data_IF_871762309537
#
_entry.id   IF_871762309537
#
_cell.length_a   1.000
_cell.length_b   1.000
_cell.length_c   1.000
_cell.angle_alpha   90.00
_cell.angle_beta   90.00
_cell.angle_gamma   90.00
#
_symmetry.space_group_name_H-M   'P 1'
#
loop_
_entity.id
_entity.type
_entity.pdbx_description
1 polymer ?
#
# COMPACT_ATOMS: atom_id res chain seq x y z
N UNK A 1 8.17 12.38 11.34
CA UNK A 1 9.53 12.05 12.26
C UNK A 1 9.37 11.93 14.09
N UNK A 2 8.07 11.98 14.61
CA UNK A 2 7.22 11.92 15.73
C UNK A 2 7.66 9.99 16.57
N UNK A 3 6.62 9.19 15.37
CA UNK A 3 7.11 7.82 15.26
C UNK A 3 8.50 7.34 14.92
N UNK A 4 9.18 8.34 14.54
CA UNK A 4 10.75 7.83 14.11
C UNK A 4 11.39 8.11 15.78
N UNK A 5 11.20 9.23 15.73
CA UNK A 5 11.90 9.90 17.29
C UNK A 5 11.52 8.46 18.58
N UNK A 6 10.32 8.30 18.79
CA UNK A 6 9.65 7.31 20.00
C UNK A 6 10.12 6.05 19.69
N UNK A 7 9.97 5.50 18.12
CA UNK A 7 11.16 4.36 18.08
C UNK A 7 12.02 3.80 18.39
N UNK A 8 13.17 5.07 18.29
CA UNK A 8 14.59 5.39 18.72
C UNK A 8 14.35 5.64 20.54
N UNK A 9 13.69 6.12 21.17
CA UNK A 9 13.52 6.84 22.66
C UNK A 9 13.16 4.76 23.14
N UNK A 10 12.32 4.18 22.52
CA UNK A 10 12.13 2.71 23.29
C UNK A 10 13.42 2.11 22.89
N UNK A 11 14.32 2.06 22.21
CA UNK A 11 15.50 1.11 21.85
C UNK A 11 15.93 0.84 20.42
N UNK A 12 15.12 0.95 19.34
CA UNK A 12 14.89 1.01 18.05
C UNK A 12 16.36 1.34 17.91
N UNK A 13 17.30 0.10 17.08
CA UNK A 13 18.38 0.37 16.27
C UNK A 13 17.83 1.24 14.94
N UNK A 14 17.03 1.19 14.15
CA UNK A 14 16.69 1.99 13.08
C UNK A 14 15.28 1.52 13.31
N UNK A 15 14.30 1.92 11.94
CA UNK A 15 13.22 2.45 11.44
C UNK A 15 12.67 1.99 10.10
N UNK A 16 11.93 1.13 9.30
CA UNK A 16 11.75 0.72 8.80
C UNK A 16 10.32 1.25 7.82
N UNK A 17 10.27 2.10 7.03
CA UNK A 17 9.07 2.67 6.49
C UNK A 17 8.77 1.66 4.98
N UNK A 18 7.24 1.70 4.53
CA UNK A 18 6.92 0.37 3.93
C UNK A 18 5.65 1.60 3.07
N UNK A 19 4.51 1.90 3.55
CA UNK A 19 4.19 2.89 2.59
C UNK A 19 4.56 3.83 1.99
N UNK A 20 5.50 4.90 2.75
CA UNK A 20 5.66 6.07 2.36
C UNK A 20 6.48 6.18 1.66
N UNK A 21 7.26 4.98 1.42
CA UNK A 21 8.40 4.71 0.53
C UNK A 21 8.00 4.46 -1.26
N UNK A 22 6.27 3.97 -0.94
CA UNK A 22 5.64 3.44 -2.14
C UNK A 22 5.24 4.88 -2.71
N UNK A 23 5.59 5.87 -2.88
CA UNK A 23 5.19 7.14 -3.24
C UNK A 23 6.46 8.00 -3.78
N UNK A 24 7.66 7.03 -3.76
CA UNK A 24 9.24 7.76 -3.95
C UNK A 24 9.13 7.03 -5.65
N UNK A 25 9.86 7.99 -6.25
CA UNK A 25 10.20 7.92 -7.73
C UNK A 25 10.73 6.80 -7.90
N UNK A 26 11.99 6.09 -6.85
CA UNK A 26 12.57 4.98 -6.80
C UNK A 26 11.37 3.92 -7.05
N UNK A 27 10.01 3.71 -6.57
CA UNK A 27 9.77 2.62 -6.71
C UNK A 27 8.96 1.93 -7.70
N UNK A 28 8.78 1.14 -7.73
CA UNK A 28 7.90 0.23 -9.23
C UNK A 28 6.92 0.56 -9.14
N UNK A 29 6.38 1.33 -8.49
CA UNK A 29 4.71 1.43 -8.70
C UNK A 29 4.59 2.46 -9.54
N UNK A 30 3.14 2.30 -10.21
CA UNK A 30 2.87 3.13 -11.27
C UNK A 30 2.52 4.83 -11.30
N UNK A 31 2.70 5.65 -11.74
CA UNK A 31 2.42 6.61 -11.84
C UNK A 31 1.03 7.55 -10.92
N UNK A 32 0.17 6.54 -11.27
CA UNK A 32 -1.29 6.86 -11.04
C UNK A 32 -1.34 6.40 -9.70
N UNK A 33 -0.76 5.89 -9.22
CA UNK A 33 -0.62 4.65 -7.89
C UNK A 33 -0.01 6.23 -6.93
N UNK A 34 1.30 6.54 -7.22
CA UNK A 34 2.13 7.58 -6.79
C UNK A 34 1.18 9.02 -6.62
N UNK A 35 0.77 9.22 -7.85
CA UNK A 35 -0.43 10.47 -7.55
C UNK A 35 -1.47 10.35 -6.39
N UNK A 36 -2.10 8.64 -6.20
CA UNK A 36 -3.24 8.76 -5.38
C UNK A 36 -2.49 8.51 -4.27
N UNK A 37 -1.69 7.87 -3.97
CA UNK A 37 -0.51 7.79 -2.15
C UNK A 37 -0.11 9.28 -1.82
N UNK A 38 0.29 9.73 -3.01
CA UNK A 38 0.27 12.05 -2.65
C UNK A 38 -0.89 12.24 -1.39
N UNK A 39 -1.91 11.77 -1.97
CA UNK A 39 -3.48 12.08 -1.31
C UNK A 39 -4.34 11.94 -0.68
N UNK A 40 -3.51 10.37 -0.22
CA UNK A 40 -4.33 9.68 1.14
C UNK A 40 -4.14 10.71 2.51
N UNK A 41 -5.28 10.82 3.03
CA UNK A 41 -5.80 11.05 4.29
C UNK A 41 -5.26 9.66 5.39
N UNK A 42 -4.96 9.71 6.48
CA UNK A 42 -4.63 8.43 7.38
C UNK A 42 -6.34 7.61 7.31
N UNK A 43 -7.14 8.32 7.03
CA UNK A 43 -8.57 7.92 7.33
C UNK A 43 -8.78 7.08 5.49
N UNK A 44 -8.06 7.31 4.83
CA UNK A 44 -8.68 6.49 3.09
C UNK A 44 -8.15 5.18 3.44
N UNK A 45 -7.81 4.31 4.30
CA UNK A 45 -7.57 3.30 4.29
C UNK A 45 -8.45 2.27 4.79
N UNK A 46 -8.26 0.68 4.36
CA UNK A 46 -9.46 0.03 5.16
C UNK A 46 -8.24 -1.75 5.14
N UNK A 47 -8.97 -2.47 5.69
CA UNK A 47 -8.66 -4.01 6.16
C UNK A 47 -9.40 -4.50 4.47
N UNK A 48 -8.58 -5.29 3.94
CA UNK A 48 -9.11 -6.60 2.90
C UNK A 48 -8.58 -7.73 2.97
N UNK A 49 -8.86 -8.78 2.47
CA UNK A 49 -8.61 -10.43 2.32
C UNK A 49 -6.56 -10.13 1.39
N UNK A 50 -6.17 -10.45 2.18
CA UNK A 50 -4.89 -11.29 1.49
C UNK A 50 -4.59 -12.14 0.27
N UNK A 51 -4.44 -11.85 -0.88
CA UNK A 51 -3.90 -12.44 -2.16
C UNK A 51 -3.60 -14.20 -1.46
N UNK A 52 -2.60 -14.16 -0.88
CA UNK A 52 -1.64 -15.40 -0.46
C UNK A 52 -2.40 -15.92 0.67
N UNK A 53 -3.08 -15.65 1.34
CA UNK A 53 -3.60 -15.86 3.12
C UNK A 53 -5.21 -16.31 2.62
N UNK A 54 -5.61 -16.25 1.58
CA UNK A 54 -6.60 -15.87 1.42
C UNK A 54 -8.11 -16.98 2.16
N UNK A 55 -7.75 -18.01 1.92
CA UNK A 55 -8.49 -19.01 2.76
C UNK A 55 -8.63 -19.18 4.09
N UNK A 56 -7.13 -18.28 4.88
CA UNK A 56 -7.05 -18.59 6.42
C UNK A 56 -8.16 -17.28 6.66
N UNK A 57 -8.38 -16.24 6.09
CA UNK A 57 -9.01 -14.78 6.17
C UNK A 57 -8.30 -13.86 6.95
N UNK A 58 -6.76 -14.15 6.51
CA UNK A 58 -6.23 -12.89 6.64
C UNK A 58 -6.51 -11.40 6.22
N UNK A 59 -5.94 -10.80 6.81
CA UNK A 59 -6.81 -8.92 6.16
C UNK A 59 -5.19 -8.12 5.94
N UNK A 60 -5.19 -7.80 5.09
CA UNK A 60 -3.98 -6.10 4.95
C UNK A 60 -4.51 -5.03 4.73
N UNK A 61 -3.97 -4.12 5.33
CA UNK A 61 -4.36 -2.56 4.46
C UNK A 61 -4.01 -2.03 3.41
N UNK A 62 -4.99 -1.61 2.82
CA UNK A 62 -5.36 -1.20 1.13
C UNK A 62 -5.91 0.19 1.83
N UNK A 63 -5.49 1.31 0.43
CA UNK A 63 -6.42 2.11 0.26
C UNK A 63 -7.62 1.99 -0.21
N UNK A 64 -8.40 2.66 0.44
CA UNK A 64 -9.97 2.52 -0.74
C UNK A 64 -10.20 3.76 -1.77
N UNK A 65 -9.47 4.63 -1.43
CA UNK A 65 -9.61 6.25 -1.97
C UNK A 65 -9.56 5.63 -3.66
N UNK A 66 -9.99 6.05 -4.78
CA UNK A 66 -9.77 5.99 -6.28
C UNK A 66 -10.17 4.47 -6.50
N UNK A 67 -10.32 3.27 -6.06
CA UNK A 67 -10.63 2.05 -5.80
C UNK A 67 -11.66 1.43 -5.44
N UNK A 68 -12.10 0.53 -6.50
CA UNK A 68 -12.91 -0.45 -5.71
C UNK A 68 -12.54 -2.02 -4.53
N UNK A 69 -11.45 -2.40 -5.36
CA UNK A 69 -10.50 -3.14 -4.93
C UNK A 69 -10.89 -3.57 -3.35
N UNK A 70 -10.69 -2.77 -2.26
CA UNK A 70 -11.54 -3.42 -1.02
C UNK A 70 -12.63 -3.62 -0.72
N UNK A 71 -13.76 -3.18 -1.31
CA UNK A 71 -15.26 -4.04 -1.25
C UNK A 71 -15.36 -5.12 -2.24
N UNK A 72 -14.92 -5.24 -3.49
CA UNK A 72 -14.72 -6.26 -3.93
C UNK A 72 -14.30 -7.57 -3.63
N UNK A 73 -13.26 -6.94 -3.22
CA UNK A 73 -12.01 -8.51 -1.73
C UNK A 73 -12.99 -8.92 -0.50
N UNK A 74 -13.55 -8.35 -0.48
CA UNK A 74 -14.33 -8.76 0.80
C UNK A 74 -15.63 -9.48 0.44
N UNK A 75 -15.95 -8.84 -0.63
CA UNK A 75 -17.58 -9.68 -0.96
C UNK A 75 -16.97 -11.18 -1.96
N UNK A 76 -15.91 -11.18 -2.55
CA UNK A 76 -15.62 -12.02 -2.53
C UNK A 76 -15.07 -13.78 -1.28
N UNK A 77 -14.63 -12.73 -0.45
CA UNK A 77 -14.33 -14.07 0.67
C UNK A 77 -16.03 -14.03 1.64
N UNK A 78 -16.75 -12.94 1.69
CA UNK A 78 -18.10 -13.26 2.04
C UNK A 78 -18.76 -14.58 1.15
N UNK A 79 -18.36 -14.36 -0.49
CA UNK A 79 -19.08 -15.94 -0.78
C UNK A 79 -18.03 -17.13 -0.63
N UNK A 80 -16.95 -17.01 -0.28
CA UNK A 80 -15.55 -17.82 -0.23
C UNK A 80 -16.27 -18.80 1.05
N UNK A 81 -16.82 -17.81 1.85
CA UNK A 81 -16.96 -18.31 3.21
C UNK A 81 -18.20 -19.10 3.58
N UNK A 82 -19.56 -18.79 2.47
CA UNK A 82 -20.93 -19.13 2.76
C UNK A 82 -20.89 -19.87 1.74
N UNK A 83 -20.20 -20.41 1.08
CA UNK A 83 -20.44 -21.29 -0.49
C UNK A 83 -19.06 -22.49 -0.26
N UNK A 84 -19.45 -23.77 -0.71
CA UNK A 84 -18.80 -24.57 -0.82
C UNK A 84 -18.25 -24.70 -2.31
N UNK A 85 -19.06 -24.28 -3.01
CA UNK A 85 -18.55 -24.22 -4.74
C UNK A 85 -18.70 -23.22 -5.44
N UNK A 86 -18.67 -22.31 -6.52
CA UNK A 86 -18.68 -21.32 -7.44
C UNK A 86 -20.11 -21.96 -7.31
N UNK A 87 -20.43 -22.99 -8.24
CA UNK A 87 -22.08 -23.36 -8.61
C UNK A 87 -22.76 -23.25 -7.38
N UNK A 88 -22.46 -22.66 -6.39
CA UNK A 88 -23.89 -22.45 -5.23
C UNK A 88 -23.89 -21.14 -5.37
N UNK A 89 -22.81 -20.16 -5.59
CA UNK A 89 -23.32 -18.80 -5.70
C UNK A 89 -24.13 -18.68 -6.36
N UNK A 90 -25.53 -17.57 -6.50
CA UNK A 90 -26.67 -18.00 -7.13
C UNK A 90 -25.76 -16.96 -8.59
N UNK A 91 -26.76 -17.80 -9.67
CA UNK A 91 -26.38 -16.97 -11.04
C UNK A 91 -26.42 -16.04 -11.07
N UNK A 92 -27.81 -15.05 -10.83
CA UNK A 92 -27.36 -13.65 -10.72
C UNK A 92 -26.02 -13.16 -9.93
N UNK A 93 -25.58 -13.93 -9.19
CA UNK A 93 -24.07 -13.35 -8.14
C UNK A 93 -23.24 -13.25 -9.43
N UNK A 94 -23.22 -14.64 -9.74
CA UNK A 94 -22.27 -14.99 -10.70
C UNK A 94 -21.95 -14.34 -11.91
N UNK A 95 -23.00 -14.05 -12.42
CA UNK A 95 -23.13 -13.16 -13.64
C UNK A 95 -22.18 -12.05 -13.43
N UNK A 96 -22.58 -11.38 -11.85
CA UNK A 96 -22.26 -9.56 -11.43
C UNK A 96 -20.82 -9.66 -11.44
N UNK A 97 -20.12 -11.10 -10.73
CA UNK A 97 -18.56 -10.74 -10.53
C UNK A 97 -17.89 -11.54 -11.99
N UNK A 98 -18.29 -12.32 -12.77
CA UNK A 98 -18.07 -11.81 -14.51
C UNK A 98 -18.07 -11.17 -15.26
N UNK A 99 -19.08 -10.02 -15.18
CA UNK A 99 -19.05 -8.44 -15.75
C UNK A 99 -18.51 -7.43 -15.12
N UNK A 100 -18.45 -7.27 -13.75
CA UNK A 100 -18.25 -6.44 -12.96
C UNK A 100 -16.59 -6.29 -12.24
N UNK A 101 -16.59 -7.65 -11.66
CA UNK A 101 -15.50 -7.96 -10.73
C UNK A 101 -13.98 -8.33 -11.64
N UNK A 102 -14.60 -9.35 -12.43
CA UNK A 102 -13.15 -10.06 -13.24
C UNK A 102 -12.82 -10.03 -14.72
N UNK A 103 -14.45 -9.20 -15.39
CA UNK A 103 -14.34 -8.78 -16.69
C UNK A 103 -14.05 -9.97 -17.59
N UNK A 104 -14.61 -11.03 -17.02
CA UNK A 104 -13.89 -12.60 -17.59
C UNK A 104 -15.07 -13.78 -17.62
N UNK A 105 -15.12 -14.54 -17.98
CA UNK A 105 -15.70 -15.74 -17.66
C UNK A 105 -14.80 -16.52 -16.61
N UNK A 106 -15.87 -17.13 -15.67
CA UNK A 106 -15.18 -17.76 -14.75
C UNK A 106 -14.28 -19.13 -15.39
N UNK A 107 -14.64 -19.84 -16.03
CA UNK A 107 -14.08 -20.56 -16.99
C UNK A 107 -12.56 -20.12 -17.73
N UNK A 108 -12.69 -19.28 -18.19
CA UNK A 108 -11.49 -18.92 -18.55
C UNK A 108 -10.53 -18.15 -17.87
N UNK A 109 -10.95 -17.94 -16.17
CA UNK A 109 -10.20 -17.15 -15.22
C UNK A 109 -9.82 -18.73 -14.81
N UNK A 110 -10.18 -20.06 -14.84
CA UNK A 110 -9.67 -21.57 -14.23
C UNK A 110 -8.79 -21.82 -15.19
N UNK A 111 -8.94 -21.59 -16.20
CA UNK A 111 -8.07 -22.25 -17.22
C UNK A 111 -6.89 -21.34 -17.37
N UNK A 112 -6.68 -19.45 -16.65
CA UNK A 112 -5.77 -18.96 -16.91
C UNK A 112 -4.97 -19.33 -15.57
N UNK A 113 -5.58 -19.78 -14.21
CA UNK A 113 -5.24 -20.82 -12.86
C UNK A 113 -4.04 -22.07 -13.01
N UNK A 114 -4.96 -22.75 -14.09
CA UNK A 114 -3.87 -24.21 -14.44
C UNK A 114 -2.57 -23.55 -15.28
N UNK A 115 -2.73 -22.72 -16.52
CA UNK A 115 -1.34 -22.70 -16.79
C UNK A 115 -0.35 -21.61 -16.07
N UNK A 116 -0.89 -20.99 -15.20
CA UNK A 116 -0.22 -20.15 -13.90
C UNK A 116 0.43 -21.30 -13.22
N UNK A 117 0.00 -22.25 -12.84
CA UNK A 117 0.58 -23.05 -11.86
C UNK A 117 1.33 -24.58 -12.52
N UNK A 118 0.75 -24.59 -13.83
CA UNK A 118 1.24 -25.79 -14.65
C UNK A 118 3.01 -25.84 -14.27
N UNK A 119 3.73 -25.20 -14.39
CA UNK A 119 5.07 -24.52 -14.56
C UNK A 119 5.60 -24.54 -13.10
N UNK A 120 4.38 -23.80 -11.88
CA UNK A 120 5.28 -23.31 -11.01
C UNK A 120 4.98 -24.15 -9.89
N UNK A 121 3.56 -25.01 -9.75
CA UNK A 121 2.99 -25.41 -8.63
C UNK A 121 2.06 -26.48 -9.05
N UNK A 122 2.36 -27.13 -9.88
CA UNK A 122 1.24 -28.31 -10.48
C UNK A 122 0.26 -28.82 -9.31
N UNK A 123 0.66 -29.11 -8.11
CA UNK A 123 -0.19 -29.68 -7.07
C UNK A 123 -1.42 -28.82 -6.32
N UNK A 124 -1.65 -27.63 -6.23
CA UNK A 124 -2.35 -26.84 -6.33
C UNK A 124 -3.47 -27.02 -7.79
N UNK A 125 -3.52 -27.38 -8.60
CA UNK A 125 -4.63 -27.85 -9.49
C UNK A 125 -4.74 -28.84 -9.41
N UNK A 126 -3.51 -30.69 -8.81
CA UNK A 126 -4.02 -31.38 -7.81
C UNK A 126 -5.04 -31.45 -7.02
N UNK A 127 -4.91 -30.51 -6.35
CA UNK A 127 -6.13 -30.37 -5.23
C UNK A 127 -7.10 -29.94 -5.88
N UNK A 128 -6.96 -29.10 -6.40
CA UNK A 128 -8.79 -27.91 -6.69
C UNK A 128 -9.51 -29.20 -7.90
N UNK A 129 -8.74 -29.75 -8.45
CA UNK A 129 -9.52 -31.01 -9.09
C UNK A 129 -10.83 -31.40 -8.33
N UNK A 130 -10.38 -32.52 -7.38
CA UNK A 130 -11.26 -32.90 -6.18
C UNK A 130 -11.69 -32.34 -5.53
N UNK A 131 -11.63 -30.67 -5.45
CA UNK A 131 -12.32 -29.90 -4.12
C UNK A 131 -12.69 -28.52 -4.92
N UNK A 132 -14.23 -28.59 -4.72
CA UNK A 132 -15.06 -27.10 -5.65
C UNK A 132 -14.38 -25.89 -5.07
N UNK A 133 -14.48 -25.83 -3.51
CA UNK A 133 -14.17 -24.54 -2.81
C UNK A 133 -12.65 -24.03 -2.86
N UNK A 134 -11.61 -25.12 -3.15
CA UNK A 134 -10.11 -24.20 -3.15
C UNK A 134 -10.12 -24.32 -4.64
N UNK A 135 -11.22 -24.63 -5.73
CA UNK A 135 -10.97 -24.70 -7.18
C UNK A 135 -11.93 -23.02 -7.21
N UNK A 136 -12.65 -22.34 -6.19
CA UNK A 136 -13.24 -21.26 -6.14
C UNK A 136 -12.47 -20.49 -5.59
N UNK A 137 -11.17 -20.62 -4.54
CA UNK A 137 -10.74 -19.74 -3.78
C UNK A 137 -9.21 -19.52 -4.84
N UNK A 138 -8.88 -20.47 -5.94
CA UNK A 138 -7.73 -20.19 -6.83
C UNK A 138 -8.26 -19.27 -7.93
N UNK A 139 -9.91 -19.42 -8.25
CA UNK A 139 -10.13 -17.78 -9.11
C UNK A 139 -10.30 -16.94 -8.67
N UNK A 140 -10.77 -16.97 -7.26
CA UNK A 140 -11.17 -15.47 -6.41
C UNK A 140 -9.68 -14.65 -6.54
N UNK A 141 -8.25 -15.79 -5.70
CA UNK A 141 -6.85 -15.26 -5.24
C UNK A 141 -6.34 -14.95 -7.35
N UNK A 142 -6.94 -15.54 -8.38
CA UNK A 142 -6.20 -14.87 -9.21
C UNK A 142 -6.84 -13.16 -9.81
N UNK A 143 -7.69 -13.00 -9.02
CA UNK A 143 -8.02 -11.32 -9.09
C UNK A 143 -7.73 -10.69 -8.40
N UNK A 144 -7.19 -11.13 -6.88
CA UNK A 144 -6.71 -10.66 -5.83
C UNK A 144 -5.34 -10.37 -6.40
N UNK A 145 -4.23 -11.30 -6.40
CA UNK A 145 -2.90 -11.03 -7.16
C UNK A 145 -2.60 -10.49 -8.09
N UNK A 146 -3.97 -10.61 -9.12
CA UNK A 146 -3.54 -9.34 -10.46
C UNK A 146 -3.56 -7.71 -10.07
N UNK A 147 -4.83 -7.43 -8.97
CA UNK A 147 -4.96 -6.28 -8.62
C UNK A 147 -3.75 -5.55 -8.24
N UNK A 148 -2.73 -6.36 -7.70
CA UNK A 148 -1.46 -5.41 -7.39
C UNK A 148 -1.26 -5.33 -8.44
N UNK A 149 -0.82 -6.44 -9.23
CA UNK A 149 0.19 -6.41 -10.66
C UNK A 149 -0.68 -5.12 -11.39
N UNK A 150 -1.99 -5.08 -11.83
CA UNK A 150 -2.31 -3.81 -12.63
C UNK A 150 -1.94 -2.64 -11.90
N UNK A 151 -2.25 -2.13 -10.73
CA UNK A 151 -1.42 -1.44 -9.58
C UNK A 151 -0.44 -0.66 -10.64
N UNK A 152 0.76 -1.78 -10.03
CA UNK A 152 2.06 -1.13 -10.51
C UNK A 152 2.29 -0.95 -11.56
N UNK A 153 1.73 -1.92 -12.86
CA UNK A 153 1.25 -1.70 -14.31
C UNK A 153 0.75 -0.31 -14.93
N UNK A 154 0.00 0.46 -14.16
CA UNK A 154 -0.79 1.37 -14.29
C UNK A 154 -1.61 0.75 -15.40
N UNK A 155 -1.93 -0.14 -15.47
CA UNK A 155 -3.29 -0.88 -16.72
C UNK A 155 -4.20 0.46 -16.27
N UNK A 156 -4.76 0.68 -17.49
CA UNK A 156 -6.21 1.87 -17.60
C UNK A 156 -7.47 1.87 -17.24
N UNK A 157 -7.43 0.71 -17.97
CA UNK A 157 -9.26 -0.44 -17.83
C UNK A 157 -9.00 -0.73 -16.58
N UNK A 158 -8.09 -1.09 -15.02
CA UNK A 158 -8.55 -1.69 -14.21
C UNK A 158 -8.19 -0.57 -13.17
N UNK A 159 -7.90 0.81 -13.17
CA UNK A 159 -8.13 1.76 -11.84
C UNK A 159 -8.41 1.21 -10.81
N UNK A 160 -10.15 1.07 -11.18
CA UNK A 160 -11.03 0.49 -10.16
C UNK A 160 -10.93 -0.46 -9.31
N UNK A 161 -9.53 -1.40 -9.93
CA UNK A 161 -9.51 -3.06 -9.13
C UNK A 161 -8.34 -2.95 -8.62
N UNK A 162 -7.36 -1.99 -8.82
CA UNK A 162 -5.80 -1.50 -7.95
C UNK A 162 -6.14 -1.99 -6.70
N UNK A 163 -5.09 -2.95 -6.01
CA UNK A 163 -4.80 -3.52 -4.72
C UNK A 163 -3.41 -2.54 -4.66
N UNK A 164 -3.73 -1.77 -3.93
CA UNK A 164 -2.95 -0.21 -3.47
C UNK A 164 -2.66 -0.31 -2.17
N UNK A 165 -1.43 -1.14 -1.38
CA UNK A 165 -0.78 -1.67 0.05
C UNK A 165 -0.33 -0.21 0.93
N UNK A 166 -1.34 0.30 1.86
CA UNK A 166 -1.39 1.42 2.15
C UNK A 166 -1.55 1.50 3.41
N UNK A 167 -0.68 1.65 4.72
CA UNK A 167 -0.94 2.01 6.13
C UNK A 167 -1.38 3.53 6.39
N UNK A 168 -1.71 3.88 7.33
CA UNK A 168 -2.14 5.23 7.85
C UNK A 168 -0.94 6.30 8.13
N UNK A 169 0.07 5.82 7.80
CA UNK A 169 1.43 6.19 7.78
C UNK A 169 1.54 7.07 6.65
N UNK A 170 0.84 6.52 5.49
CA UNK A 170 1.25 8.01 4.35
C UNK A 170 0.30 8.95 4.46
N UNK A 171 -0.86 8.75 5.06
CA UNK A 171 -1.66 9.92 5.64
C UNK A 171 -0.87 10.74 6.26
N UNK A 172 -0.47 10.33 7.50
CA UNK A 172 0.60 11.23 8.64
C UNK A 172 1.40 11.87 7.98
N UNK A 173 2.30 11.04 7.10
CA UNK A 173 3.38 11.67 5.62
C UNK A 173 2.85 12.71 5.29
N UNK A 174 1.68 12.48 4.06
CA UNK A 174 1.44 13.72 3.23
C UNK A 174 0.74 15.00 4.35
N UNK A 175 0.41 14.69 5.63
CA UNK A 175 -0.16 15.78 6.47
C UNK A 175 1.27 16.35 6.91
N UNK A 176 1.99 16.11 7.04
CA UNK A 176 3.46 16.24 7.86
C UNK A 176 4.05 17.68 6.33
N UNK A 177 4.10 16.77 5.45
CA UNK A 177 4.64 17.49 4.14
C UNK A 177 3.88 18.02 3.68
N UNK A 178 2.38 18.90 3.83
CA UNK A 178 1.82 19.69 3.59
C UNK A 178 2.72 21.14 3.26
N UNK A 179 2.64 21.60 2.12
CA UNK A 179 2.52 23.19 1.88
C UNK A 179 4.47 23.20 1.72
N UNK A 180 5.09 21.94 1.67
CA UNK A 180 6.71 21.84 1.34
C UNK A 180 6.90 21.33 -0.02
N UNK A 181 8.00 21.49 -0.49
CA UNK A 181 8.23 21.10 -1.67
C UNK A 181 8.24 19.18 -1.65
N UNK A 182 8.34 18.23 -0.85
CA UNK A 182 7.46 16.97 -0.79
C UNK A 182 5.90 16.82 -0.73
N UNK A 183 5.06 17.61 -0.89
CA UNK A 183 3.80 17.52 -1.36
C UNK A 183 3.85 17.02 -2.36
N UNK A 184 4.45 17.61 -3.27
CA UNK A 184 4.57 16.93 -4.94
C UNK A 184 5.76 15.94 -5.01
N UNK A 185 4.45 14.12 -5.23
CA UNK A 185 5.36 13.22 -5.24
C UNK A 185 6.61 13.00 -6.00
N UNK A 186 6.84 13.82 -7.06
CA UNK A 186 7.83 13.48 -8.41
C UNK A 186 9.18 14.05 -7.54
N UNK A 187 8.76 14.95 -5.91
CA UNK A 187 9.98 15.42 -5.24
C UNK A 187 10.29 14.25 -4.71
N UNK A 188 9.82 12.94 -4.42
CA UNK A 188 9.87 12.55 -3.10
C UNK A 188 10.80 11.12 -3.73
N UNK A 189 12.31 11.61 -3.13
CA UNK A 189 13.24 10.13 -3.41
C UNK A 189 13.03 9.51 -2.11
N UNK A 190 13.77 8.33 -2.10
CA UNK A 190 13.87 7.15 -1.27
C UNK A 190 14.96 8.19 -0.40
N UNK A 191 16.31 8.55 -0.59
CA UNK A 191 17.20 9.09 0.18
C UNK A 191 16.47 10.02 0.77
N UNK A 192 15.55 11.48 0.14
CA UNK A 192 15.38 12.67 1.12
C UNK A 192 14.26 12.21 1.91
N UNK A 193 13.49 11.56 1.40
CA UNK A 193 12.00 11.25 2.26
C UNK A 193 12.71 10.57 3.68
N UNK A 194 14.22 9.72 3.95
CA UNK A 194 15.02 9.41 4.93
C UNK A 194 15.41 10.35 5.58
N UNK A 195 15.94 11.06 5.10
CA UNK A 195 16.95 12.31 5.61
C UNK A 195 16.15 13.40 6.25
N UNK A 196 14.67 13.56 5.74
CA UNK A 196 13.92 14.73 6.52
C UNK A 196 13.03 14.14 7.42
N UNK A 197 13.25 12.99 7.63
CA UNK A 197 12.11 11.56 8.61
C UNK A 197 13.33 12.19 9.45
N UNK A 198 15.00 11.78 9.68
CA UNK A 198 15.79 11.89 10.81
C UNK A 198 16.04 13.02 10.97
N UNK A 199 16.12 14.44 10.03
CA UNK A 199 16.20 15.32 10.68
C UNK A 199 15.50 15.89 11.53
N UNK A 200 13.80 15.38 10.78
CA UNK A 200 12.79 15.69 11.66
C UNK A 200 13.22 15.12 13.06
N UNK A 201 13.14 14.10 13.40
CA UNK A 201 13.68 13.21 14.73
C UNK A 201 14.41 13.75 15.51
N UNK A 202 15.49 13.99 15.04
CA UNK A 202 16.38 15.18 15.68
C UNK A 202 15.92 16.25 16.26
N UNK A 203 15.40 17.14 15.07
CA UNK A 203 14.66 18.56 15.93
C UNK A 203 14.01 18.32 17.32
N UNK A 204 12.95 17.36 16.79
CA UNK A 204 11.68 17.21 17.93
C UNK A 204 12.48 16.28 19.33
N UNK A 205 14.24 16.03 19.06
CA UNK A 205 14.69 15.31 20.16
C UNK A 205 15.58 16.57 20.88
N UNK A 206 15.62 17.58 20.26
CA UNK A 206 16.55 18.61 20.85
C UNK A 206 15.07 19.83 21.44
N UNK A 207 14.11 19.75 20.88
CA UNK A 207 12.90 20.54 21.35
C UNK A 207 12.76 19.70 22.83
N UNK A 208 12.45 18.89 22.87
CA UNK A 208 11.78 18.31 24.02
C UNK A 208 13.14 18.74 24.95
N UNK A 209 14.20 18.00 24.60
CA UNK A 209 15.24 18.14 25.71
C UNK A 209 15.35 20.00 26.23
N UNK A 210 15.25 21.12 25.53
CA UNK A 210 15.35 22.13 25.69
C UNK A 210 14.07 22.41 26.33
N UNK A 211 12.89 21.89 26.10
CA UNK A 211 11.84 22.25 26.93
C UNK A 211 11.74 21.45 28.38
N UNK A 212 12.25 20.54 28.50
CA UNK A 212 12.57 19.96 29.92
C UNK A 212 13.57 20.68 31.00
N UNK A 213 14.40 21.36 30.39
CA UNK A 213 15.22 22.22 30.70
C UNK A 213 14.74 23.55 30.93
N UNK A 214 13.78 23.32 31.43
CA UNK A 214 12.78 24.65 31.15
C UNK A 214 12.92 26.30 30.28
N UNK A 215 13.67 26.00 28.93
CA UNK A 215 13.69 26.71 28.18
C UNK A 215 12.69 27.53 27.70
N UNK A 216 12.25 28.23 27.38
CA UNK A 216 10.82 29.13 26.47
C UNK A 216 11.54 29.43 25.16
N UNK A 217 10.98 27.95 23.65
CA UNK A 217 11.42 28.23 22.56
C UNK A 217 10.32 29.28 21.59
N UNK A 218 10.75 30.04 20.89
CA UNK A 218 9.88 30.80 20.13
C UNK A 218 8.58 29.79 18.94
N UNK A 219 7.46 31.20 18.88
CA UNK A 219 6.49 29.99 17.95
C UNK A 219 6.81 29.84 16.79
N UNK A 220 6.40 27.95 17.03
CA UNK A 220 6.90 27.70 15.22
C UNK A 220 7.99 26.59 15.26
N UNK A 221 8.79 26.73 16.25
CA UNK A 221 9.57 26.41 16.56
C UNK A 221 9.75 24.46 16.85
N UNK A 222 8.57 24.30 17.13
CA UNK A 222 8.10 22.97 17.38
C UNK A 222 7.61 21.96 16.70
N UNK A 223 7.63 22.12 15.40
CA UNK A 223 7.09 21.84 14.61
C UNK A 223 8.52 21.82 13.48
N UNK A 224 9.21 20.72 13.34
CA UNK A 224 10.33 20.65 11.94
C UNK A 224 9.36 20.83 10.56
N UNK A 225 9.80 21.61 9.45
CA UNK A 225 9.14 21.46 8.21
C UNK A 225 10.46 20.99 7.44
N UNK A 226 10.21 20.66 6.40
CA UNK A 226 11.06 19.87 5.39
C UNK A 226 11.29 21.04 4.66
N UNK A 227 12.62 21.33 4.23
CA UNK A 227 13.05 22.50 3.73
C UNK A 227 14.08 22.00 2.49
N UNK A 228 14.16 22.27 1.38
CA UNK A 228 15.47 21.90 0.52
C UNK A 228 16.56 22.65 1.29
N UNK A 229 17.58 21.36 1.35
CA UNK A 229 18.95 21.72 1.13
C UNK A 229 19.47 22.46 -0.16
N UNK A 230 19.53 23.75 0.10
CA UNK A 230 20.44 24.18 -1.00
C UNK A 230 21.72 23.68 -0.87
N UNK A 231 22.17 22.99 -2.17
CA UNK A 231 23.57 22.88 -2.52
C UNK A 231 24.32 23.51 -1.93
N UNK A 232 24.94 23.45 -1.45
CA UNK A 232 25.77 24.17 -0.94
C UNK A 232 27.35 24.30 -2.08
N UNK A 233 26.85 25.51 -2.89
CA UNK A 233 27.97 26.16 -4.13
C UNK A 233 29.26 26.21 -3.03
N UNK A 234 30.01 25.05 -3.99
CA UNK A 234 31.06 25.20 -3.82
C UNK A 234 31.93 26.52 -2.79
N UNK A 235 31.89 25.78 -1.38
CA UNK A 235 33.60 26.01 -0.63
C UNK A 235 34.64 25.48 -1.67
N UNK A 236 34.97 26.18 -2.17
CA UNK A 236 36.31 25.92 -3.15
C UNK A 236 37.37 26.07 -2.09
N UNK A 237 37.92 24.78 -1.07
CA UNK A 237 39.01 25.38 0.27
C UNK A 237 40.17 25.84 -0.84
N UNK A 238 40.50 27.25 -1.09
CA UNK A 238 41.75 27.15 -1.47
C UNK A 238 42.69 26.76 -0.52
N UNK A 239 43.91 26.47 -0.75
CA UNK A 239 44.76 25.71 0.25
C UNK A 239 45.91 27.55 0.13
#
# INVERSE_FOLDING_TARGET
PESALAAFMMGAAYVVTGSVNQACVEAGTSDHVRRLLAQVASTDVIMAPASDMFEMGVELQVLKRGTLFGPRARKLYEYYSRYRSIDEIPAAERAKLEQQVFRRPLEDIWQACIAFFHDRDPEQIERAEGNPHRKMALIFRWYLGLSSNWANAGTPDRTADYQIWCGPSMGAFNDWVRGTYLEAYDQRSVPVVAEQIMQGAAWLYRVQSLKMQGVRLPAGWERYVPERQEEAAGATVED
#
